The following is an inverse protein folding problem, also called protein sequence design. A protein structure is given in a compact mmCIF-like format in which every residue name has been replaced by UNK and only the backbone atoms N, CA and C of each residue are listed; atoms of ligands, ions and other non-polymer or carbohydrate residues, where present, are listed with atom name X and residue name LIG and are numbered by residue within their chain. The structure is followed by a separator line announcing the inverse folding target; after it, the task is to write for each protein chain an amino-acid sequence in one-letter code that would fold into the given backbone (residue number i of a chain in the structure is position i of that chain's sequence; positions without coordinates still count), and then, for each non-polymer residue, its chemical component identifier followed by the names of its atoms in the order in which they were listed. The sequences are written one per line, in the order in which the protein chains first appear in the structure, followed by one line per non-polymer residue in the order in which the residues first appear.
data_IF_387735444903
#
_entry.id   IF_387735444903
#
_cell.length_a   1.000
_cell.length_b   1.000
_cell.length_c   1.000
_cell.angle_alpha   90.00
_cell.angle_beta   90.00
_cell.angle_gamma   90.00
#
_symmetry.space_group_name_H-M   'P 1'
#
loop_
_entity.id
_entity.type
_entity.pdbx_description
1 polymer ?
#
# COMPACT_ATOMS: atom_id res chain seq x y z
N UNK A 1 19.68 -0.92 14.47
CA UNK A 1 18.97 0.42 14.49
C UNK A 1 17.87 0.93 13.91
N UNK A 2 16.44 0.98 14.54
CA UNK A 2 15.73 1.63 13.44
C UNK A 2 15.35 3.46 13.48
N UNK A 3 15.57 3.62 12.14
CA UNK A 3 16.14 5.24 11.78
C UNK A 3 14.79 5.96 12.26
N UNK A 4 14.73 7.06 13.01
CA UNK A 4 13.11 7.68 12.97
C UNK A 4 12.52 8.13 11.60
N UNK A 5 13.54 7.89 10.37
CA UNK A 5 12.98 8.44 8.96
C UNK A 5 12.25 6.87 8.70
N UNK A 6 12.71 5.50 8.99
CA UNK A 6 12.34 4.02 8.46
C UNK A 6 10.86 3.98 9.76
N UNK A 7 10.82 4.48 10.49
CA UNK A 7 8.95 4.31 12.08
C UNK A 7 8.51 5.44 11.07
N UNK A 8 8.92 6.42 10.45
CA UNK A 8 8.12 7.31 9.68
C UNK A 8 7.28 7.08 8.61
N UNK A 9 8.08 6.23 8.12
CA UNK A 9 7.42 5.72 6.61
C UNK A 9 6.83 4.77 6.74
N UNK A 10 7.08 3.90 7.59
CA UNK A 10 5.52 2.93 8.22
C UNK A 10 4.44 3.35 8.67
N UNK A 11 4.85 4.40 9.60
CA UNK A 11 3.38 4.97 10.17
C UNK A 11 2.64 5.01 9.36
N UNK A 12 3.08 6.07 7.92
CA UNK A 12 2.44 6.50 7.37
C UNK A 12 2.05 5.81 6.15
N UNK A 13 2.28 4.80 6.00
CA UNK A 13 2.26 3.51 5.00
C UNK A 13 1.00 2.89 5.75
N UNK A 14 1.08 2.55 7.40
CA UNK A 14 0.36 1.85 7.80
C UNK A 14 -1.17 2.43 7.68
N UNK A 15 -1.02 4.02 8.00
CA UNK A 15 -2.20 4.75 8.23
C UNK A 15 -2.42 5.21 6.95
N UNK A 16 -2.15 4.67 5.70
CA UNK A 16 -2.60 4.54 4.56
C UNK A 16 -3.12 3.34 3.57
N UNK A 17 -2.55 2.22 4.61
CA UNK A 17 -3.59 1.17 4.58
C UNK A 17 -4.79 0.73 5.23
N UNK A 18 -4.52 1.37 6.40
CA UNK A 18 -5.84 1.56 7.02
C UNK A 18 -7.06 2.16 6.73
N UNK A 19 -6.53 3.53 5.85
CA UNK A 19 -7.91 4.72 5.60
C UNK A 19 -8.36 3.54 3.91
N UNK A 20 -7.80 3.23 3.18
CA UNK A 20 -8.02 2.27 1.95
C UNK A 20 -8.89 0.90 2.80
N UNK A 21 -8.70 0.36 3.65
CA UNK A 21 -9.68 -0.76 4.34
C UNK A 21 -10.98 -0.10 4.33
N UNK A 22 -10.23 0.98 5.88
CA UNK A 22 -11.61 1.90 6.18
C UNK A 22 -12.96 2.21 5.23
N UNK A 23 -12.18 2.71 3.80
CA UNK A 23 -13.00 3.01 2.75
C UNK A 23 -13.68 2.17 2.21
N UNK A 24 -13.27 0.74 1.78
CA UNK A 24 -14.02 -0.07 1.38
C UNK A 24 -14.70 -0.71 2.64
N UNK A 25 -14.44 -0.69 3.83
CA UNK A 25 -15.69 -1.12 4.60
C UNK A 25 -16.51 -0.70 4.74
N UNK A 26 -16.32 1.04 4.67
CA UNK A 26 -17.57 2.07 4.53
C UNK A 26 -18.77 2.00 3.61
N UNK A 27 -17.66 1.74 1.98
CA UNK A 27 -18.88 1.80 1.30
C UNK A 27 -19.13 0.62 0.61
N UNK A 28 -18.66 -0.96 1.14
CA UNK A 28 -19.25 -1.99 1.00
C UNK A 28 -20.08 -2.80 1.49
N UNK A 29 -19.74 -2.57 3.07
CA UNK A 29 -20.66 -3.51 3.92
C UNK A 29 -21.99 -2.40 4.37
N UNK A 30 -22.05 -0.36 4.38
CA UNK A 30 -23.03 0.25 4.71
C UNK A 30 -23.81 -0.19 3.76
N UNK A 31 -25.36 -0.34 4.25
CA UNK A 31 -25.92 -0.12 2.74
C UNK A 31 -26.57 0.84 2.14
N UNK A 32 -26.48 1.85 3.10
CA UNK A 32 -27.10 3.13 2.75
C UNK A 32 -25.03 3.96 2.36
N UNK A 33 -24.89 4.07 1.46
CA UNK A 33 -23.47 5.00 1.59
C UNK A 33 -23.72 6.59 1.52
N UNK A 34 -24.67 6.89 2.10
CA UNK A 34 -25.02 8.56 1.60
C UNK A 34 -25.35 8.82 3.07
N UNK A 35 -25.71 8.03 3.98
CA UNK A 35 -25.89 8.67 5.47
C UNK A 35 -24.38 9.24 6.28
N UNK A 36 -24.84 9.41 7.44
CA UNK A 36 -23.62 9.22 8.34
C UNK A 36 -22.85 8.08 8.63
N UNK A 37 -23.46 6.89 8.53
CA UNK A 37 -23.14 5.69 9.51
C UNK A 37 -21.44 4.86 8.20
N UNK A 38 -21.51 5.39 6.86
CA UNK A 38 -20.38 4.81 6.57
C UNK A 38 -19.36 5.85 7.07
N UNK A 39 -19.16 6.91 7.37
CA UNK A 39 -18.17 8.04 8.06
C UNK A 39 -17.68 7.40 9.60
N UNK A 40 -19.03 6.72 10.01
CA UNK A 40 -18.61 6.04 11.64
C UNK A 40 -18.19 4.58 11.32
N UNK A 41 -18.84 4.08 10.35
CA UNK A 41 -18.06 2.60 10.26
C UNK A 41 -16.39 2.94 9.89
N UNK A 42 -16.48 4.24 9.19
CA UNK A 42 -15.35 4.26 8.07
C UNK A 42 -13.83 4.62 9.40
N UNK A 43 -14.70 5.85 10.36
CA UNK A 43 -13.22 5.78 11.38
C UNK A 43 -13.18 4.90 12.63
N UNK A 44 -14.29 4.01 12.67
CA UNK A 44 -14.39 2.76 13.36
C UNK A 44 -13.08 2.04 12.70
N UNK A 45 -13.63 1.89 11.62
CA UNK A 45 -12.60 1.01 11.30
C UNK A 45 -11.13 1.05 10.80
N UNK A 46 -11.01 2.45 10.79
CA UNK A 46 -9.58 3.37 10.77
C UNK A 46 -8.61 3.01 12.02
N UNK A 47 -9.60 3.47 13.10
CA UNK A 47 -9.13 3.31 14.62
C UNK A 47 -8.68 1.83 14.77
N UNK A 48 -8.97 0.99 14.55
CA UNK A 48 -8.82 -0.51 14.78
C UNK A 48 -7.55 -0.92 13.73
N UNK A 49 -7.85 -0.74 12.76
CA UNK A 49 -6.89 -1.00 11.45
C UNK A 49 -5.38 -0.52 11.53
N UNK A 50 -5.80 1.02 12.05
CA UNK A 50 -4.48 1.71 11.81
C UNK A 50 -3.20 1.36 12.90
N UNK A 51 -3.50 0.90 14.66
CA UNK A 51 -2.88 0.44 15.68
C UNK A 51 -2.33 -0.75 14.81
N UNK A 52 -3.10 -1.97 14.53
CA UNK A 52 -2.49 -3.32 13.96
C UNK A 52 -1.52 -3.38 12.57
N UNK A 53 -1.57 -2.51 11.52
CA UNK A 53 -1.15 -2.28 10.52
C UNK A 53 0.27 -1.88 10.77
N UNK A 54 0.69 -0.61 11.98
CA UNK A 54 1.77 -0.50 12.69
C UNK A 54 2.18 -1.23 12.98
N UNK A 55 1.71 -2.04 14.09
CA UNK A 55 2.10 -3.26 15.25
C UNK A 55 2.75 -4.14 13.80
N UNK A 56 2.13 -4.99 12.97
CA UNK A 56 2.91 -5.56 12.00
C UNK A 56 4.16 -5.20 11.35
N UNK A 57 3.80 -3.60 11.09
CA UNK A 57 5.09 -3.26 9.58
C UNK A 57 6.30 -2.99 10.49
N UNK A 58 6.40 -3.24 12.09
CA UNK A 58 7.21 -3.14 12.79
C UNK A 58 8.17 -4.69 12.84
N UNK A 59 7.39 -5.38 13.11
CA UNK A 59 7.72 -6.90 13.01
C UNK A 59 8.50 -7.31 11.81
N UNK A 60 8.09 -6.70 10.56
CA UNK A 60 8.23 -7.01 9.14
C UNK A 60 9.75 -6.28 8.33
N UNK A 61 10.86 -5.93 9.76
CA UNK A 61 11.56 -5.13 9.85
C UNK A 61 13.36 -6.60 9.01
N UNK A 62 13.39 -6.18 7.57
CA UNK A 62 14.84 -7.06 6.87
C UNK A 62 15.80 -5.96 7.71
N UNK A 63 16.95 -6.48 8.17
CA UNK A 63 18.02 -5.73 8.57
C UNK A 63 18.70 -4.84 7.42
N UNK A 64 18.77 -4.87 6.18
CA UNK A 64 18.77 -4.34 4.76
C UNK A 64 17.83 -3.46 4.56
N UNK A 65 16.79 -2.84 5.38
CA UNK A 65 15.97 -2.27 5.38
C UNK A 65 16.39 -0.74 4.73
N UNK A 66 15.85 0.55 4.32
CA UNK A 66 16.19 1.63 3.46
C UNK A 66 15.59 2.79 3.89
N UNK A 67 15.35 4.27 4.47
CA UNK A 67 14.11 4.84 4.37
C UNK A 67 14.11 5.06 2.83
N UNK A 68 12.73 4.43 2.42
CA UNK A 68 12.07 4.83 1.01
C UNK A 68 12.12 3.82 0.49
N UNK A 69 12.59 2.51 0.37
CA UNK A 69 11.97 1.34 0.13
C UNK A 69 10.41 0.85 0.11
N UNK A 70 10.12 1.50 1.06
CA UNK A 70 8.35 0.66 1.24
C UNK A 70 7.71 1.63 0.56
N UNK A 71 8.32 3.04 0.29
CA UNK A 71 7.19 4.27 -0.55
C UNK A 71 7.50 3.85 -1.78
N UNK A 72 8.27 3.39 -2.29
CA UNK A 72 8.78 2.65 -3.57
C UNK A 72 8.22 1.81 -3.90
N UNK A 73 8.35 0.45 -3.28
CA UNK A 73 7.65 -0.02 -3.31
C UNK A 73 5.71 0.20 -3.58
N UNK A 74 5.49 0.66 -3.00
CA UNK A 74 3.90 0.99 -3.01
C UNK A 74 3.85 1.56 -4.23
N UNK A 75 4.60 2.72 -4.33
CA UNK A 75 4.31 4.05 -5.65
C UNK A 75 4.45 2.88 -7.14
N UNK A 76 5.16 1.87 -6.74
CA UNK A 76 5.08 1.18 -8.42
C UNK A 76 4.41 -0.06 -7.79
N UNK A 77 3.85 -0.64 -7.21
CA UNK A 77 2.83 -1.31 -6.79
C UNK A 77 1.29 -0.85 -7.56
N UNK A 78 0.86 1.07 -6.76
CA UNK A 78 0.11 1.38 -7.74
C UNK A 78 0.20 2.16 -8.83
N UNK A 79 1.24 2.13 -9.63
CA UNK A 79 1.76 2.64 -10.61
C UNK A 79 0.99 1.58 -11.70
N UNK A 80 1.48 0.41 -11.49
CA UNK A 80 1.44 -0.83 -12.42
C UNK A 80 0.24 -1.16 -12.29
N UNK A 81 -0.39 -1.52 -10.98
CA UNK A 81 -1.70 -1.96 -10.71
C UNK A 81 -2.89 -0.80 -11.73
N UNK A 82 -2.96 0.56 -11.27
CA UNK A 82 -3.37 1.70 -12.36
C UNK A 82 -3.47 1.09 -13.61
N UNK A 83 -2.24 1.62 -13.99
CA UNK A 83 -1.87 0.99 -15.57
C UNK A 83 -2.43 -0.18 -16.06
N UNK A 84 -2.13 -1.24 -15.20
CA UNK A 84 -2.83 -2.61 -15.65
C UNK A 84 -3.99 -2.50 -15.81
N UNK A 85 -4.93 -1.90 -14.91
CA UNK A 85 -6.29 -2.05 -14.61
C UNK A 85 -6.87 -1.41 -15.79
N UNK A 86 -6.19 0.01 -16.19
CA UNK A 86 -6.64 0.85 -17.06
C UNK A 86 -6.69 0.77 -18.22
N UNK A 87 -5.30 -0.26 -18.61
CA UNK A 87 -5.42 -1.06 -20.01
C UNK A 87 -5.80 -2.31 -20.33
N UNK A 88 -6.39 -3.37 -19.57
CA UNK A 88 -7.27 -3.97 -19.64
C UNK A 88 -8.23 -4.01 -19.65
N UNK A 89 -8.81 -2.85 -19.06
CA UNK A 89 -10.37 -2.42 -18.79
C UNK A 89 -10.35 -1.58 -20.43
N UNK A 90 -9.67 -1.36 -20.83
CA UNK A 90 -10.02 -0.46 -22.44
C UNK A 90 -9.63 -1.64 -23.07
N UNK A 91 -9.32 -2.65 -22.82
CA UNK A 91 -9.20 -3.85 -24.13
C UNK A 91 -10.88 -4.67 -23.78
N UNK A 92 -11.70 -4.20 -22.83
CA UNK A 92 -12.49 -4.87 -22.43
C UNK A 92 -12.80 -6.18 -21.58
N UNK A 93 -11.26 -6.34 -20.61
CA UNK A 93 -11.02 -7.61 -19.71
C UNK A 93 -11.33 -6.69 -18.05
N UNK A 94 -12.80 -6.91 -18.30
CA UNK A 94 -12.89 -6.28 -16.55
C UNK A 94 -13.27 -7.51 -16.19
N UNK A 95 -13.92 -7.03 -14.42
CA UNK A 95 -13.86 -8.56 -13.70
C UNK A 95 -12.81 -8.63 -12.22
N UNK A 96 -13.19 -9.91 -12.15
CA UNK A 96 -11.98 -10.28 -10.51
C UNK A 96 -10.98 -11.00 -11.06
N UNK A 97 -11.03 -12.13 -12.38
CA UNK A 97 -10.09 -12.65 -12.57
C UNK A 97 -8.77 -11.71 -13.35
N UNK A 98 -9.01 -10.69 -14.23
CA UNK A 98 -8.01 -9.47 -14.79
C UNK A 98 -7.66 -8.97 -13.58
N UNK A 99 -8.50 -8.55 -12.76
CA UNK A 99 -8.23 -7.71 -11.27
C UNK A 99 -7.33 -8.47 -10.46
N UNK A 100 -7.11 -9.57 -10.07
CA UNK A 100 -6.06 -10.47 -9.21
C UNK A 100 -5.07 -10.82 -10.50
N UNK A 101 -4.91 -10.85 -11.58
CA UNK A 101 -3.76 -10.49 -12.10
C UNK A 101 -3.19 -9.38 -12.48
N UNK A 102 -3.99 -8.36 -12.18
CA UNK A 102 -2.96 -7.39 -12.20
C UNK A 102 -2.31 -7.05 -10.99
N UNK A 103 -3.19 -7.35 -9.47
CA UNK A 103 -2.73 -7.64 -8.38
C UNK A 103 -1.65 -8.19 -8.27
N UNK A 104 -1.54 -9.39 -8.90
CA UNK A 104 -0.34 -10.47 -9.29
C UNK A 104 0.71 -10.02 -9.75
N UNK A 105 0.39 -9.05 -10.57
CA UNK A 105 1.69 -8.75 -11.29
C UNK A 105 2.30 -7.07 -10.97
N UNK A 106 1.45 -6.36 -10.26
CA UNK A 106 2.10 -5.33 -9.52
C UNK A 106 2.60 -5.73 -8.11
N UNK A 107 2.27 -6.79 -7.25
CA UNK A 107 3.00 -7.34 -6.28
C UNK A 107 4.29 -7.51 -6.70
N UNK A 108 4.72 -8.50 -7.75
CA UNK A 108 5.51 -9.20 -8.28
C UNK A 108 6.96 -8.07 -8.90
N UNK A 109 6.23 -6.92 -9.46
CA UNK A 109 6.86 -5.56 -9.77
C UNK A 109 7.46 -4.90 -8.37
N UNK A 110 6.30 -4.53 -7.65
CA UNK A 110 6.68 -4.09 -6.41
C UNK A 110 7.49 -4.75 -5.37
N UNK A 111 7.46 -6.10 -5.37
CA UNK A 111 9.29 -6.57 -4.70
C UNK A 111 10.09 -6.45 -5.66
N UNK A 112 10.16 -5.85 -6.78
CA UNK A 112 11.87 -6.13 -7.12
C UNK A 112 12.23 -4.39 -7.10
N UNK A 113 11.14 -3.44 -7.06
CA UNK A 113 11.07 -2.26 -6.86
C UNK A 113 12.12 -1.26 -6.01
N UNK A 114 12.66 -2.12 -4.86
CA UNK A 114 13.48 -1.61 -3.96
C UNK A 114 14.93 -0.98 -4.47
N UNK A 115 14.96 -2.18 -5.93
CA UNK A 115 16.48 -0.92 -6.09
C UNK A 115 15.95 -0.04 -7.31
N UNK A 116 15.00 0.37 -7.24
CA UNK A 116 14.90 1.68 -7.51
C UNK A 116 14.79 3.10 -6.65
N UNK A 117 15.44 2.48 -5.07
CA UNK A 117 15.44 3.60 -4.56
C UNK A 117 16.49 4.41 -4.91
N UNK A 118 16.48 5.92 -4.89
CA UNK A 118 18.01 6.19 -5.12
C UNK A 118 19.04 6.34 -4.10
N UNK A 119 18.19 6.26 -2.37
CA UNK A 119 19.71 6.13 -1.51
C UNK A 119 20.71 4.88 -1.45
N UNK A 120 19.93 3.79 -1.96
CA UNK A 120 20.72 2.72 -2.21
C UNK A 120 21.50 2.98 -3.45
N UNK A 121 21.54 3.43 -4.18
CA UNK A 121 22.38 3.91 -5.48
C UNK A 121 23.68 4.82 -4.64
N UNK A 122 22.82 5.69 -3.91
CA UNK A 122 24.11 6.63 -3.50
C UNK A 122 25.30 5.84 -2.23
N UNK A 123 24.46 4.62 -1.65
CA UNK A 123 24.80 4.05 -1.02
C UNK A 123 26.00 3.05 -1.54
N UNK A 124 25.64 2.37 -2.77
CA UNK A 124 26.51 1.91 -3.45
C UNK A 124 27.68 2.62 -3.83
N UNK A 125 27.75 3.66 -4.64
CA UNK A 125 28.27 4.92 -5.45
C UNK A 125 29.28 5.44 -4.00
N UNK A 126 28.86 5.39 -2.68
CA UNK A 126 29.95 5.74 -1.66
C UNK A 126 30.46 4.58 -0.92
N UNK A 127 30.87 3.23 -1.71
CA UNK A 127 31.02 2.02 -0.88
C UNK A 127 31.93 1.28 -2.24
#
# INVERSE_FOLDING_TARGET
METTALRIERLFWAGVFAALVALVVALVLVPDPTGLAPLVVGVVTFALVAPIAARLSKGAASWDAEPGDQTVQYVVFFAVALVGRLALGSLGYDGTGPSLFVFAASWLAAAKARRLNPRRWNREAAA
#
